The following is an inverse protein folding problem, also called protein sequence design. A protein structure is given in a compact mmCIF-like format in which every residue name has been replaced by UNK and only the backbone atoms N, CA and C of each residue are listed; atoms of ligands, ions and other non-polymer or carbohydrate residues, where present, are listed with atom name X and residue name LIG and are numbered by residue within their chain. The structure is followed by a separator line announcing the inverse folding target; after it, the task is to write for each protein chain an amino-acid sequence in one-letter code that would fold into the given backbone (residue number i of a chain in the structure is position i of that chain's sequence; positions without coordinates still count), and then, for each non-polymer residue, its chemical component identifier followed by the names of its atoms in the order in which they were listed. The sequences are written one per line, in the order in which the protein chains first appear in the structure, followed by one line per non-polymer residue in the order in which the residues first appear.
data_IF_358186605513
#
_entry.id   IF_358186605513
#
_cell.length_a   1.000
_cell.length_b   1.000
_cell.length_c   1.000
_cell.angle_alpha   90.00
_cell.angle_beta   90.00
_cell.angle_gamma   90.00
#
_symmetry.space_group_name_H-M   'P 1'
#
loop_
_entity.id
_entity.type
_entity.pdbx_description
1 polymer ?
#
# COMPACT_ATOMS: atom_id res chain seq x y z
N UNK A 1 -23.49 3.24 -15.23
CA UNK A 1 -22.37 3.03 -14.01
C UNK A 1 -21.68 2.22 -14.64
N UNK A 2 -20.43 2.80 -14.75
CA UNK A 2 -19.01 1.82 -15.20
C UNK A 2 -18.77 1.40 -13.72
N UNK A 3 -18.56 -0.18 -13.58
CA UNK A 3 -18.07 -0.63 -12.35
C UNK A 3 -16.92 -1.44 -12.96
N UNK A 4 -15.82 -1.79 -12.23
CA UNK A 4 -14.79 -2.08 -12.29
C UNK A 4 -14.97 -3.36 -11.37
N UNK A 5 -13.54 -3.99 -11.67
CA UNK A 5 -13.80 -5.44 -10.99
C UNK A 5 -12.52 -5.78 -10.52
N UNK A 6 -11.91 -5.61 -9.73
CA UNK A 6 -10.87 -6.78 -8.53
C UNK A 6 -10.79 -7.89 -8.75
N UNK A 7 -9.85 -8.48 -9.41
CA UNK A 7 -9.63 -10.14 -8.82
C UNK A 7 -9.50 -9.79 -7.95
N UNK A 8 -10.05 -10.53 -6.92
CA UNK A 8 -9.20 -10.62 -4.90
C UNK A 8 -9.84 -12.11 -4.72
N UNK A 9 -9.64 -12.29 -3.82
CA UNK A 9 -9.87 -13.55 -2.84
C UNK A 9 -10.76 -12.73 -1.74
N UNK A 10 -11.53 -14.28 -1.14
CA UNK A 10 -11.87 -15.33 -2.05
C UNK A 10 -12.62 -15.64 -3.42
N UNK A 11 -13.57 -14.32 -3.96
CA UNK A 11 -13.86 -14.30 -4.88
C UNK A 11 -13.87 -12.40 -5.89
N UNK A 12 -14.04 -11.88 -6.70
CA UNK A 12 -14.30 -10.82 -7.60
C UNK A 12 -14.96 -9.94 -6.60
N UNK A 13 -14.08 -8.32 -6.61
CA UNK A 13 -15.03 -7.41 -5.91
C UNK A 13 -15.14 -6.24 -6.43
N UNK A 14 -16.63 -5.75 -7.02
CA UNK A 14 -16.72 -4.80 -7.77
C UNK A 14 -16.81 -3.68 -7.21
N UNK A 15 -15.99 -2.31 -7.93
CA UNK A 15 -16.25 -1.45 -7.20
C UNK A 15 -16.74 -0.15 -8.32
N UNK A 16 -17.46 0.99 -7.61
CA UNK A 16 -17.26 2.27 -8.83
C UNK A 16 -16.47 3.19 -7.84
N UNK A 17 -15.20 4.05 -8.75
CA UNK A 17 -14.97 4.51 -8.44
C UNK A 17 -15.21 6.53 -7.90
N UNK A 18 -16.72 6.53 -8.24
CA UNK A 18 -16.93 7.74 -7.64
C UNK A 18 -17.43 7.95 -5.97
N UNK A 19 -17.81 6.12 -6.06
CA UNK A 19 -18.25 6.18 -4.33
C UNK A 19 -17.00 5.25 -3.38
N UNK A 20 -15.26 5.37 -3.89
CA UNK A 20 -14.47 4.79 -3.19
C UNK A 20 -13.06 5.74 -3.23
N UNK A 21 -12.08 5.34 -2.15
CA UNK A 21 -11.50 6.39 -2.05
C UNK A 21 -10.26 5.03 -1.36
N UNK A 22 -8.98 5.49 -2.06
CA UNK A 22 -7.84 4.90 -1.61
C UNK A 22 -7.47 5.64 -0.26
N UNK A 23 -7.19 4.79 0.60
CA UNK A 23 -6.34 4.90 1.85
C UNK A 23 -4.88 4.56 2.18
N UNK A 24 -4.06 5.15 2.09
CA UNK A 24 -2.19 5.07 1.93
C UNK A 24 -2.04 5.31 3.31
N UNK A 25 -2.02 3.90 4.37
CA UNK A 25 -1.64 3.69 6.07
C UNK A 25 0.22 3.82 5.54
N UNK A 26 0.12 4.54 7.05
CA UNK A 26 1.44 4.64 7.89
C UNK A 26 2.69 4.34 6.73
N UNK A 27 2.42 4.79 5.59
CA UNK A 27 4.00 5.33 4.54
C UNK A 27 4.84 6.27 5.13
N UNK A 28 5.15 6.42 6.15
CA UNK A 28 6.53 7.73 6.79
C UNK A 28 7.41 6.69 6.44
N UNK A 29 8.63 7.68 6.44
CA UNK A 29 9.68 7.01 6.14
C UNK A 29 10.69 6.54 7.50
N UNK A 30 10.19 6.82 8.36
CA UNK A 30 10.66 6.07 10.06
C UNK A 30 10.07 4.80 9.72
N UNK A 31 9.40 4.38 9.08
CA UNK A 31 8.84 2.56 8.94
C UNK A 31 9.64 1.90 7.55
N UNK A 32 9.85 2.49 6.29
CA UNK A 32 10.16 2.27 5.70
C UNK A 32 11.75 2.20 4.82
N UNK A 33 12.27 3.42 5.37
CA UNK A 33 13.57 3.74 4.80
C UNK A 33 14.43 2.71 5.78
N UNK A 34 15.73 2.74 5.25
CA UNK A 34 17.18 2.16 6.03
C UNK A 34 17.21 3.65 6.94
N UNK A 35 18.20 3.23 7.83
CA UNK A 35 18.25 4.44 9.51
C UNK A 35 17.07 4.97 9.89
N UNK A 36 15.96 4.17 9.43
CA UNK A 36 14.40 4.94 10.47
C UNK A 36 14.38 3.76 11.54
N UNK A 37 13.11 4.02 12.05
CA UNK A 37 12.73 3.41 13.44
C UNK A 37 12.19 1.84 13.36
N UNK A 38 11.85 1.58 11.75
CA UNK A 38 11.81 0.01 11.09
C UNK A 38 13.11 -0.69 11.74
N UNK A 39 14.28 -0.23 11.22
CA UNK A 39 15.41 -0.79 11.03
C UNK A 39 16.35 -0.93 12.14
N UNK A 40 15.88 0.27 13.19
CA UNK A 40 16.42 0.50 14.17
C UNK A 40 16.15 -0.95 15.45
N UNK A 41 14.55 -1.26 15.29
CA UNK A 41 14.19 -2.71 15.82
C UNK A 41 14.58 -3.61 15.34
N UNK A 42 15.54 -3.71 14.43
CA UNK A 42 15.80 -4.77 13.61
C UNK A 42 15.36 -5.39 12.65
N UNK A 43 14.20 -4.96 12.17
CA UNK A 43 13.78 -5.23 10.98
C UNK A 43 14.34 -5.36 9.48
N UNK A 44 13.88 -6.35 8.72
CA UNK A 44 14.46 -5.70 7.41
C UNK A 44 13.48 -5.06 6.54
N UNK A 45 13.71 -4.00 6.53
CA UNK A 45 12.94 -2.76 6.00
C UNK A 45 12.97 -2.87 4.40
N UNK A 46 13.48 -3.90 3.46
CA UNK A 46 13.62 -4.22 2.42
C UNK A 46 12.09 -4.60 1.67
N UNK A 47 11.62 -5.48 2.52
CA UNK A 47 10.21 -6.12 2.13
C UNK A 47 9.49 -4.69 2.10
N UNK A 48 8.87 -4.17 2.56
CA UNK A 48 7.94 -2.89 2.90
C UNK A 48 8.72 -1.64 1.66
N UNK A 49 9.63 -1.89 1.61
CA UNK A 49 10.26 -0.85 0.44
C UNK A 49 9.16 -0.74 -0.73
N UNK A 50 9.20 -1.90 -1.13
CA UNK A 50 8.46 -2.56 -2.42
C UNK A 50 7.27 -1.72 -2.42
N UNK A 51 6.56 -1.26 -1.53
CA UNK A 51 5.24 -0.62 -1.35
C UNK A 51 5.46 0.87 -1.51
N UNK A 52 6.85 1.65 -1.92
CA UNK A 52 6.96 2.81 -2.33
C UNK A 52 6.37 2.92 -3.74
N UNK A 53 7.33 2.63 -4.45
CA UNK A 53 7.29 2.31 -6.00
C UNK A 53 6.20 2.44 -6.83
N UNK A 54 5.19 2.09 -6.57
CA UNK A 54 3.70 2.66 -6.52
C UNK A 54 3.05 4.06 -5.76
N UNK A 55 3.49 4.18 -5.03
CA UNK A 55 3.16 5.64 -4.54
C UNK A 55 3.75 6.81 -4.79
N UNK A 56 4.57 6.51 -6.15
CA UNK A 56 4.63 7.81 -7.02
C UNK A 56 4.30 7.97 -7.89
N UNK A 57 3.84 9.56 -8.32
CA UNK A 57 3.03 9.90 -9.56
C UNK A 57 3.77 9.46 -10.95
#
# INVERSE_FOLDING_TARGET
MTQSIFQAQPFELPFDPRTTALVMIDMQRDFVEAGGFGEALGNDVSLVRTAIAPCTE
#
